data_IF_584324048808
#
_entry.id   IF_584324048808
#
_cell.length_a   1.000
_cell.length_b   1.000
_cell.length_c   1.000
_cell.angle_alpha   90.00
_cell.angle_beta   90.00
_cell.angle_gamma   90.00
#
_symmetry.space_group_name_H-M   'P 1'
#
loop_
_entity.id
_entity.type
_entity.pdbx_description
1 polymer ?
#
# COMPACT_ATOMS: atom_id res chain seq x y z
N UNK A 1 9.00 32.25 2.13
CA UNK A 1 8.72 30.62 1.29
C UNK A 1 8.44 29.69 2.31
N UNK A 2 7.80 29.00 2.20
CA UNK A 2 7.19 27.42 2.89
C UNK A 2 8.62 26.83 2.46
N UNK A 3 8.99 25.39 3.70
CA UNK A 3 9.69 24.81 3.19
C UNK A 3 9.65 23.58 2.19
N UNK A 4 10.49 23.30 1.39
CA UNK A 4 9.73 21.85 0.53
C UNK A 4 10.60 20.62 0.78
N UNK A 5 9.89 19.52 0.83
CA UNK A 5 10.42 18.15 1.16
C UNK A 5 10.97 17.70 -0.86
N UNK A 6 12.14 17.54 -0.67
CA UNK A 6 12.84 16.75 -1.49
C UNK A 6 13.36 15.86 -1.22
N UNK A 7 13.74 14.90 -2.65
CA UNK A 7 14.54 13.21 -2.68
C UNK A 7 15.43 13.48 -3.71
N UNK A 8 16.58 13.09 -3.43
CA UNK A 8 18.13 12.45 -4.25
C UNK A 8 17.55 10.98 -5.28
N UNK A 9 17.51 11.33 -6.21
CA UNK A 9 17.45 9.69 -6.68
C UNK A 9 18.31 9.44 -7.62
N UNK A 10 18.81 8.26 -8.03
CA UNK A 10 19.33 7.48 -9.45
C UNK A 10 18.59 7.02 -10.48
N UNK A 11 19.54 7.72 -11.85
CA UNK A 11 18.36 7.19 -12.78
C UNK A 11 20.00 6.55 -13.58
N UNK A 12 19.02 5.71 -14.96
CA UNK A 12 20.16 5.62 -15.79
C UNK A 12 21.15 6.63 -16.20
N UNK A 13 21.22 7.65 -16.26
CA UNK A 13 21.95 8.54 -16.44
C UNK A 13 23.28 8.89 -15.08
N UNK A 14 22.74 8.78 -14.31
CA UNK A 14 23.37 8.62 -13.17
C UNK A 14 22.83 9.47 -11.66
N UNK A 15 23.64 9.18 -10.26
CA UNK A 15 23.15 10.11 -9.16
C UNK A 15 22.69 11.76 -9.63
N UNK A 16 21.96 12.01 -8.32
CA UNK A 16 21.84 13.65 -8.09
C UNK A 16 20.23 14.37 -8.82
N UNK A 17 19.46 12.83 -9.30
CA UNK A 17 18.02 13.77 -9.59
C UNK A 17 17.35 14.49 -8.29
N UNK A 18 16.69 15.69 -8.37
CA UNK A 18 16.07 15.62 -7.30
C UNK A 18 14.80 15.51 -7.72
N UNK A 19 13.66 14.63 -7.15
CA UNK A 19 12.60 14.51 -6.93
C UNK A 19 11.54 15.28 -5.77
N UNK A 20 10.26 15.53 -6.22
CA UNK A 20 9.61 16.46 -5.49
C UNK A 20 9.05 15.59 -4.07
N UNK A 21 9.06 15.82 -3.19
CA UNK A 21 8.53 15.04 -1.70
C UNK A 21 8.79 13.61 -1.67
N UNK A 22 8.75 12.94 -0.84
CA UNK A 22 9.71 11.61 0.07
C UNK A 22 9.53 10.68 -1.29
N UNK A 23 10.99 9.87 -1.13
CA UNK A 23 10.85 8.26 -1.66
C UNK A 23 10.08 7.71 -0.88
N UNK A 24 9.48 6.44 -2.13
CA UNK A 24 8.52 5.72 -2.07
C UNK A 24 8.45 5.11 -0.26
N UNK A 25 8.81 4.42 0.17
CA UNK A 25 9.39 3.95 1.65
C UNK A 25 8.85 5.25 2.49
N UNK A 26 9.70 6.03 2.72
CA UNK A 26 9.38 7.35 3.62
C UNK A 26 7.91 8.14 4.22
N UNK A 27 6.94 7.43 2.31
CA UNK A 27 5.73 8.24 2.27
C UNK A 27 4.73 7.87 3.11
N UNK A 28 3.64 8.68 3.71
CA UNK A 28 3.09 7.81 4.65
C UNK A 28 1.53 7.28 3.95
N UNK A 29 0.66 6.42 4.23
CA UNK A 29 -0.52 6.02 3.57
C UNK A 29 -0.91 6.50 2.75
N UNK A 30 -1.84 7.47 2.73
CA UNK A 30 -2.02 8.59 2.14
C UNK A 30 -1.67 9.16 1.00
N UNK A 31 -0.42 9.48 0.58
CA UNK A 31 0.33 9.76 -0.39
C UNK A 31 0.41 8.15 -1.28
N UNK A 32 0.99 7.10 -0.82
CA UNK A 32 1.10 5.80 -1.02
C UNK A 32 -0.54 5.45 -1.63
N UNK A 33 -1.58 5.78 -1.40
CA UNK A 33 -2.99 5.29 -2.21
C UNK A 33 -2.87 6.15 -3.27
N UNK A 34 -2.71 7.38 -3.22
CA UNK A 34 -1.94 8.18 -4.54
C UNK A 34 -0.99 7.70 -5.63
N UNK A 35 -0.52 6.82 -5.48
CA UNK A 35 0.55 6.40 -6.14
C UNK A 35 -0.25 5.11 -6.38
N UNK A 36 -0.98 4.28 -5.94
CA UNK A 36 -1.44 2.97 -6.23
C UNK A 36 -2.65 3.43 -7.31
N UNK A 37 -3.10 4.40 -6.92
CA UNK A 37 -4.40 4.77 -8.37
C UNK A 37 -3.69 5.18 -9.62
N UNK A 38 -2.41 5.98 -9.54
CA UNK A 38 -1.53 5.94 -10.59
C UNK A 38 -0.15 4.59 -11.15
N UNK A 39 0.14 3.96 -10.44
CA UNK A 39 0.33 2.55 -10.89
C UNK A 39 -0.59 1.84 -11.72
N UNK A 40 -2.24 1.79 -10.71
CA UNK A 40 -3.28 0.89 -11.68
C UNK A 40 -3.54 1.38 -12.66
N UNK A 41 -3.89 3.01 -13.15
CA UNK A 41 -4.04 3.24 -13.95
C UNK A 41 -2.90 3.06 -15.35
N UNK A 42 -1.34 3.23 -15.12
CA UNK A 42 -0.57 2.72 -15.92
C UNK A 42 -0.70 1.30 -16.42
N UNK A 43 -0.81 0.53 -15.57
CA UNK A 43 -1.32 -0.95 -15.43
C UNK A 43 -1.89 -1.23 -16.20
N UNK A 44 -3.06 -0.43 -16.31
CA UNK A 44 -4.61 -0.37 -17.06
C UNK A 44 -4.59 -0.16 -18.34
N UNK A 45 -3.42 0.65 -18.90
CA UNK A 45 -3.13 1.68 -19.89
C UNK A 45 -2.33 0.09 -21.43
N UNK A 46 -1.92 -0.63 -20.30
CA UNK A 46 -1.21 -1.52 -21.20
C UNK A 46 -1.13 -3.35 -20.72
N UNK A 47 -2.62 -3.15 -20.24
CA UNK A 47 -3.20 -4.48 -19.73
C UNK A 47 -3.53 -5.16 -21.01
N UNK A 48 -2.94 -6.77 -21.04
CA UNK A 48 -3.21 -7.61 -22.24
C UNK A 48 -4.41 -8.54 -21.86
N UNK A 49 -5.40 -9.27 -22.62
CA UNK A 49 -6.08 -10.25 -22.32
C UNK A 49 -6.10 -11.01 -23.47
N UNK A 50 -5.39 -12.25 -23.12
CA UNK A 50 -4.93 -12.75 -22.03
C UNK A 50 -3.39 -11.83 -21.74
N UNK A 51 -3.30 -12.13 -20.16
CA UNK A 51 -2.54 -11.62 -19.59
C UNK A 51 -1.05 -12.43 -19.91
N UNK A 52 0.44 -11.58 -20.16
CA UNK A 52 1.14 -12.36 -20.25
C UNK A 52 2.47 -11.91 -18.65
N UNK A 53 3.57 -12.19 -19.20
CA UNK A 53 4.61 -12.16 -17.83
C UNK A 53 4.26 -11.03 -17.39
N UNK A 54 4.55 -10.01 -18.37
CA UNK A 54 4.68 -8.61 -17.78
C UNK A 54 3.32 -8.34 -17.26
N UNK A 55 1.95 -8.76 -17.49
CA UNK A 55 1.23 -7.85 -16.89
C UNK A 55 1.39 -8.53 -15.59
N UNK A 56 1.73 -10.11 -15.46
CA UNK A 56 1.73 -10.83 -14.08
C UNK A 56 2.54 -10.22 -13.02
N UNK A 57 3.65 -9.73 -13.73
CA UNK A 57 4.78 -9.22 -13.03
C UNK A 57 4.28 -7.53 -12.40
N UNK A 58 3.75 -7.00 -12.51
CA UNK A 58 3.17 -5.55 -12.78
C UNK A 58 2.00 -5.50 -11.69
N UNK A 59 0.86 -6.74 -11.76
CA UNK A 59 -0.29 -6.68 -10.89
C UNK A 59 0.53 -7.65 -9.36
N UNK A 60 1.76 -8.65 -9.58
CA UNK A 60 1.91 -8.61 -8.22
C UNK A 60 2.50 -7.65 -7.40
N UNK A 61 3.53 -6.75 -7.92
CA UNK A 61 4.29 -5.81 -7.65
C UNK A 61 3.31 -5.14 -6.96
N UNK A 62 2.46 -4.52 -7.79
CA UNK A 62 1.18 -3.08 -6.84
C UNK A 62 0.43 -4.01 -5.71
N UNK A 63 0.46 -5.19 -5.91
CA UNK A 63 -0.43 -6.26 -4.77
C UNK A 63 0.75 -6.08 -3.60
N UNK A 64 2.42 -6.21 -3.94
CA UNK A 64 2.95 -6.05 -2.86
C UNK A 64 3.64 -4.84 -1.93
N UNK A 65 3.23 -3.49 -3.20
CA UNK A 65 3.33 -2.36 -1.68
C UNK A 65 2.08 -2.01 -2.01
N UNK A 66 0.68 -2.54 -2.05
CA UNK A 66 -0.06 -2.55 -1.28
C UNK A 66 -0.60 -3.12 0.00
N UNK A 67 -0.16 -4.24 -0.23
CA UNK A 67 0.18 -5.33 1.41
C UNK A 67 0.92 -3.97 2.44
N UNK A 68 1.92 -3.37 1.82
CA UNK A 68 2.73 -2.83 2.35
C UNK A 68 2.19 -1.59 3.28
N UNK A 69 1.13 -0.78 2.20
CA UNK A 69 0.35 0.18 2.56
C UNK A 69 -0.28 -0.06 3.33
N UNK A 70 -1.03 -1.36 3.60
CA UNK A 70 -2.17 -1.63 4.68
C UNK A 70 -1.42 -1.81 6.00
N UNK A 71 -0.05 -2.08 5.84
CA UNK A 71 0.71 -1.98 7.47
C UNK A 71 1.03 -1.15 8.11
N UNK A 72 1.39 0.17 7.16
CA UNK A 72 1.73 1.55 7.22
C UNK A 72 0.28 2.21 7.67
N UNK A 73 -0.63 1.82 6.85
CA UNK A 73 -1.78 2.60 6.83
C UNK A 73 -2.34 2.18 8.67
N UNK A 74 -1.85 0.93 9.13
CA UNK A 74 -2.26 0.56 10.67
C UNK A 74 -1.26 1.23 11.67
N UNK A 75 -0.31 1.77 11.13
CA UNK A 75 0.78 1.55 12.16
C UNK A 75 0.74 3.00 12.41
N UNK A 76 0.13 3.71 11.43
CA UNK A 76 -0.42 5.73 11.43
C UNK A 76 -2.00 5.70 11.87
N UNK A 77 -2.43 4.93 11.43
CA UNK A 77 -4.57 5.51 11.43
C UNK A 77 -4.76 4.56 13.10
N UNK A 78 -4.00 3.46 12.78
CA UNK A 78 -4.88 2.39 14.15
C UNK A 78 -4.26 2.75 15.41
N UNK A 79 -2.85 2.75 14.90
CA UNK A 79 -1.65 2.61 16.52
C UNK A 79 -1.32 3.96 16.79
N UNK A 80 -1.57 5.33 16.23
CA UNK A 80 -1.57 6.05 16.09
C UNK A 80 0.66 6.78 16.47
N UNK A 81 1.17 5.72 15.74
CA UNK A 81 2.74 5.65 15.52
C UNK A 81 2.77 5.67 17.41
N UNK A 82 2.47 4.42 17.85
CA UNK A 82 2.69 4.35 18.98
C UNK A 82 3.73 3.17 19.08
N UNK A 83 3.15 2.34 18.29
CA UNK A 83 4.29 1.09 18.09
C UNK A 83 4.60 1.57 16.47
N UNK A 84 6.17 1.72 15.96
CA UNK A 84 6.53 1.75 14.39
C UNK A 84 7.74 0.92 14.51
N UNK A 85 8.39 0.50 13.17
CA UNK A 85 8.45 -0.50 13.24
C UNK A 85 10.30 0.28 13.57
N UNK A 86 11.52 -0.76 14.14
CA UNK A 86 12.41 -0.09 13.99
C UNK A 86 12.60 1.35 14.93
N UNK A 87 11.96 1.30 15.91
CA UNK A 87 11.56 2.30 17.01
C UNK A 87 12.23 1.46 18.51
N UNK A 88 13.10 2.07 19.28
CA UNK A 88 13.57 1.36 20.30
C UNK A 88 12.61 1.53 21.53
N UNK A 89 11.55 1.90 21.47
CA UNK A 89 10.69 2.05 22.33
C UNK A 89 9.05 2.38 21.90
N UNK A 90 8.33 1.97 22.89
CA UNK A 90 6.29 2.55 22.50
C UNK A 90 6.45 4.36 22.72
N UNK A 91 5.89 5.06 22.03
CA UNK A 91 5.60 5.86 22.41
C UNK A 91 4.18 6.43 23.13
N UNK A 92 4.06 6.29 24.26
CA UNK A 92 2.96 6.53 25.38
C UNK A 92 2.43 7.92 25.22
N UNK A 93 3.56 8.94 24.68
CA UNK A 93 2.30 10.34 24.71
C UNK A 93 1.22 10.43 23.10
N UNK A 94 1.32 8.56 22.84
CA UNK A 94 0.96 8.70 21.73
C UNK A 94 -0.69 7.92 22.12
N UNK A 95 -0.86 7.38 22.89
CA UNK A 95 -1.45 6.12 23.57
C UNK A 95 -3.15 6.96 23.26
N UNK A 96 -2.90 8.17 23.57
CA UNK A 96 -4.55 8.61 24.02
C UNK A 96 -5.45 9.11 22.06
N UNK A 97 -3.94 8.29 21.15
CA UNK A 97 -5.04 8.46 19.87
C UNK A 97 -4.92 7.24 19.25
N UNK A 98 -5.00 6.30 20.06
CA UNK A 98 -4.87 4.67 19.24
C UNK A 98 -6.19 4.38 19.56
N UNK A 99 -6.94 3.86 18.58
CA UNK A 99 -8.21 4.08 17.88
C UNK A 99 -8.73 2.13 18.41
N UNK A 100 -9.94 1.75 19.22
CA UNK A 100 -10.02 0.44 18.84
C UNK A 100 -10.52 0.02 17.46
N UNK A 101 -10.44 -1.32 17.70
CA UNK A 101 -10.73 -1.75 15.53
C UNK A 101 -11.95 -2.78 15.97
N UNK A 102 -13.22 -2.04 15.69
CA UNK A 102 -14.31 -3.18 15.70
C UNK A 102 -14.13 -4.28 14.62
N UNK A 103 -14.89 -5.34 14.98
CA UNK A 103 -15.01 -7.02 14.29
C UNK A 103 -14.87 -6.96 12.50
N UNK A 104 -15.61 -5.55 12.41
CA UNK A 104 -16.09 -5.29 11.03
C UNK A 104 -14.52 -5.06 10.34
N UNK A 105 -14.25 -4.20 10.87
CA UNK A 105 -12.43 -3.62 10.59
C UNK A 105 -11.77 -4.73 10.39
N UNK A 106 -11.46 -5.59 11.63
CA UNK A 106 -10.42 -6.47 11.22
C UNK A 106 -10.74 -7.86 10.29
N UNK A 107 -12.03 -8.12 10.08
CA UNK A 107 -12.41 -8.67 9.33
C UNK A 107 -12.36 -8.26 7.87
N UNK A 108 -12.33 -6.83 7.70
CA UNK A 108 -11.72 -5.75 6.14
C UNK A 108 -10.24 -6.24 6.10
N UNK A 109 -9.51 -5.60 7.06
CA UNK A 109 -7.99 -5.52 7.18
C UNK A 109 -7.68 -6.93 7.06
N UNK A 110 -8.48 -8.63 7.42
CA UNK A 110 -8.20 -9.31 7.04
C UNK A 110 -8.17 -10.31 5.49
N UNK A 111 -9.51 -9.73 5.40
CA UNK A 111 -9.97 -9.71 3.83
C UNK A 111 -8.54 -8.97 2.24
N UNK A 112 -8.33 -7.91 2.88
CA UNK A 112 -7.53 -7.36 2.02
C UNK A 112 -6.22 -7.71 2.10
N UNK A 113 -5.28 -8.08 3.19
CA UNK A 113 -4.39 -8.21 3.52
C UNK A 113 -3.94 -9.78 2.86
N UNK A 114 -5.47 -10.89 2.89
CA UNK A 114 -5.63 -12.14 2.23
C UNK A 114 -5.14 -11.66 0.47
N UNK A 115 -6.11 -10.98 0.14
CA UNK A 115 -6.35 -10.72 -1.29
C UNK A 115 -4.73 -9.76 -1.86
N UNK A 116 -4.08 -9.66 -0.96
CA UNK A 116 -2.63 -8.98 -1.15
C UNK A 116 -2.05 -10.21 -1.51
N UNK A 117 -1.78 -11.20 -0.51
CA UNK A 117 -1.19 -12.72 0.04
C UNK A 117 -1.36 -13.47 -1.64
N UNK A 118 -2.66 -12.98 -1.98
CA UNK A 118 -3.04 -14.50 -2.84
C UNK A 118 -2.12 -13.81 -4.12
N UNK A 119 -2.01 -12.70 -4.26
CA UNK A 119 -1.27 -12.32 -5.51
C UNK A 119 0.38 -11.68 -5.43
N UNK A 120 0.80 -11.78 -4.72
CA UNK A 120 2.38 -11.40 -4.27
C UNK A 120 2.76 -13.34 -4.47
N UNK A 121 4.21 -13.02 -4.66
CA UNK A 121 4.68 -14.19 -5.01
C UNK A 121 5.71 -14.22 -3.25
N UNK A 122 4.42 -14.29 -2.49
CA UNK A 122 5.22 -14.90 -1.35
C UNK A 122 5.79 -16.14 -0.79
N UNK A 123 4.84 -16.81 -1.50
CA UNK A 123 5.31 -18.56 -1.52
C UNK A 123 4.60 -19.11 -2.75
N UNK A 124 5.22 -20.19 -3.13
CA UNK A 124 5.17 -21.06 -4.51
C UNK A 124 3.72 -21.60 -4.59
N UNK A 125 3.12 -20.98 -5.38
CA UNK A 125 1.50 -21.39 -6.13
C UNK A 125 2.22 -22.78 -6.92
N UNK A 126 1.14 -24.03 -6.09
CA UNK A 126 0.68 -25.08 -6.77
C UNK A 126 0.82 -25.12 -8.52
N UNK A 127 1.26 -26.14 -9.10
CA UNK A 127 1.55 -24.98 -10.50
C UNK A 127 0.17 -25.31 -11.38
N UNK A 128 -0.64 -26.45 -10.32
CA UNK A 128 -1.93 -26.97 -11.47
C UNK A 128 -3.12 -25.61 -11.16
N UNK A 129 -3.04 -24.83 -9.92
CA UNK A 129 -4.00 -24.11 -9.27
C UNK A 129 -4.20 -22.25 -10.52
N UNK A 130 -3.50 -22.46 -11.87
CA UNK A 130 -3.79 -22.08 -13.03
C UNK A 130 -4.88 -20.80 -12.93
N UNK A 131 -4.26 -19.97 -11.83
CA UNK A 131 -5.47 -18.98 -10.99
C UNK A 131 -5.03 -17.51 -12.51
N UNK A 132 -6.42 -16.98 -12.33
CA UNK A 132 -6.32 -16.67 -13.46
C UNK A 132 -5.32 -14.33 -12.66
N UNK A 133 -4.74 -14.12 -13.67
CA UNK A 133 -4.40 -12.86 -12.87
C UNK A 133 -5.57 -11.91 -13.07
N UNK A 134 -5.38 -10.87 -11.28
CA UNK A 134 -6.20 -10.05 -11.56
C UNK A 134 -6.41 -9.21 -12.17
N UNK A 135 -7.26 -8.75 -12.71
CA UNK A 135 -7.77 -7.76 -13.83
C UNK A 135 -7.18 -6.37 -12.81
N UNK A 136 -6.86 -4.97 -13.95
CA UNK A 136 -6.46 -3.68 -13.17
C UNK A 136 -7.76 -3.27 -12.27
N UNK A 137 -8.64 -3.63 -12.83
CA UNK A 137 -10.26 -3.10 -12.34
C UNK A 137 -10.47 -3.51 -10.51
N UNK A 138 -9.86 -4.92 -10.91
CA UNK A 138 -10.52 -5.19 -9.47
C UNK A 138 -9.29 -4.95 -7.99
N UNK A 139 -7.81 -4.50 -9.10
CA UNK A 139 -6.75 -3.96 -7.68
C UNK A 139 -7.16 -2.69 -7.74
N UNK A 140 -7.78 -1.83 -8.68
CA UNK A 140 -8.37 -0.77 -8.82
C UNK A 140 -9.58 -0.26 -7.09
N UNK A 141 -10.58 -1.84 -7.07
CA UNK A 141 -11.69 -1.69 -6.18
C UNK A 141 -10.73 -2.72 -5.14
N UNK A 142 -9.73 -2.85 -4.12
CA UNK A 142 -8.44 -3.00 -3.60
C UNK A 142 -7.98 -1.93 -3.34
N UNK A 143 -7.74 -1.11 -3.95
CA UNK A 143 -6.97 0.12 -3.59
C UNK A 143 -7.92 1.12 -2.83
N UNK A 144 -9.60 0.90 -3.70
CA UNK A 144 -10.03 1.69 -3.10
C UNK A 144 -10.41 1.34 -1.71
N UNK A 145 -11.02 0.08 -1.30
CA UNK A 145 -11.14 -0.31 -0.47
C UNK A 145 -10.32 -0.37 1.14
N UNK A 146 -8.68 -0.33 0.77
CA UNK A 146 -7.84 -0.22 1.97
C UNK A 146 -8.53 1.45 1.66
N UNK A 147 -8.26 2.22 0.88
CA UNK A 147 -8.97 3.49 1.45
C UNK A 147 -9.58 4.49 2.38
N UNK A 148 -10.71 3.45 1.99
CA UNK A 148 -11.99 3.87 2.56
C UNK A 148 -12.34 3.34 3.83
N UNK A 149 -11.23 1.56 3.92
CA UNK A 149 -11.44 1.56 5.59
C UNK A 149 -10.77 2.14 6.18
N UNK A 150 -9.01 3.42 6.00
CA UNK A 150 -8.44 3.82 6.82
C UNK A 150 -9.33 4.80 7.14
N UNK A 151 -9.32 5.28 6.13
CA UNK A 151 -10.59 6.90 6.34
C UNK A 151 -11.56 6.69 7.27
N UNK A 152 -12.61 5.66 7.29
CA UNK A 152 -13.23 5.42 8.17
C UNK A 152 -13.13 5.16 9.85
N UNK A 153 -12.03 4.54 9.70
CA UNK A 153 -11.12 4.01 10.95
C UNK A 153 -10.93 5.32 11.62
N UNK A 154 -10.26 6.29 10.76
CA UNK A 154 -9.32 7.82 10.99
C UNK A 154 -10.61 8.71 11.74
N UNK A 155 -11.88 8.59 10.70
CA UNK A 155 -12.99 9.51 10.96
C UNK A 155 -13.56 9.72 12.51
N UNK A 156 -12.81 8.19 13.45
CA UNK A 156 -13.64 7.83 15.12
C UNK A 156 -12.10 8.97 15.45
N UNK A 157 -11.40 8.95 14.67
CA UNK A 157 -10.45 10.02 15.44
C UNK A 157 -10.51 11.54 16.08
N UNK A 158 -10.88 11.62 17.03
CA UNK A 158 -11.09 13.28 17.81
C UNK A 158 -10.10 14.06 18.13
#
# INVERSE_FOLDING_TARGET
MAPEVRSISYRAEGPGYVDVGLPYDMRRHRERIAQHRRDQQQIAATFNTPPGDTERYAIRNAYSDLRVTIEIGIEDTILNETVVRFRDGISVGRLNGVIAVEEQEFHEVQRLHNRCCRNVSAHSHAAGQQRPVTHPDELLGDIEAVNTLLSRIRSRRG
#
